data_IF_291587669910
#
_entry.id   IF_291587669910
#
_cell.length_a   1.000
_cell.length_b   1.000
_cell.length_c   1.000
_cell.angle_alpha   90.00
_cell.angle_beta   90.00
_cell.angle_gamma   90.00
#
_symmetry.space_group_name_H-M   'P 1'
#
loop_
_entity.id
_entity.type
_entity.pdbx_description
1 polymer ?
#
# COMPACT_ATOMS: atom_id res chain seq x y z
N UNK A 1 0.19 -7.38 10.31
CA UNK A 1 -0.43 -6.95 9.33
C UNK A 1 -1.51 -5.43 9.81
N UNK A 2 -1.71 -4.61 8.66
CA UNK A 2 -2.30 -3.33 8.64
C UNK A 2 -3.40 -3.60 7.56
N UNK A 3 -5.01 -3.21 8.52
CA UNK A 3 -6.12 -3.52 8.15
C UNK A 3 -7.25 -2.03 8.03
N UNK A 4 -6.95 -1.38 6.37
CA UNK A 4 -7.14 -0.03 6.62
C UNK A 4 -8.20 -0.13 5.28
N UNK A 5 -9.14 -1.51 5.27
CA UNK A 5 -10.62 -1.57 4.53
C UNK A 5 -11.61 -0.83 4.96
N UNK A 6 -12.14 0.00 3.70
CA UNK A 6 -13.28 0.83 3.93
C UNK A 6 -13.44 2.29 4.28
N UNK A 7 -12.31 2.26 4.31
CA UNK A 7 -11.66 4.19 3.99
C UNK A 7 -11.73 4.98 2.96
N UNK A 8 -11.97 5.83 3.46
CA UNK A 8 -11.64 7.24 2.12
C UNK A 8 -10.18 7.31 1.92
N UNK A 9 -9.31 6.96 1.68
CA UNK A 9 -7.66 7.16 1.50
C UNK A 9 -7.57 6.94 0.56
N UNK A 10 -6.96 8.38 0.23
CA UNK A 10 -6.85 9.02 -1.71
C UNK A 10 -5.41 8.61 -1.35
N UNK A 11 -4.29 9.01 -0.65
CA UNK A 11 -3.32 8.78 -0.24
C UNK A 11 -2.29 8.24 0.35
N UNK A 12 -1.42 7.23 0.61
CA UNK A 12 -0.58 6.57 1.37
C UNK A 12 0.36 7.06 1.41
N UNK A 13 1.22 7.62 3.12
CA UNK A 13 2.36 8.16 3.73
C UNK A 13 3.60 6.58 2.76
N UNK A 14 4.26 7.30 2.35
CA UNK A 14 5.80 6.95 1.38
C UNK A 14 6.37 5.96 2.23
N UNK A 15 6.65 6.60 3.59
CA UNK A 15 6.99 5.94 4.93
C UNK A 15 6.82 4.44 5.45
N UNK A 16 5.39 4.14 5.08
CA UNK A 16 4.86 2.96 4.97
C UNK A 16 5.70 1.83 4.57
N UNK A 17 6.42 2.06 3.39
CA UNK A 17 7.57 1.21 2.60
C UNK A 17 8.75 0.82 3.95
N UNK A 18 8.68 1.88 4.82
CA UNK A 18 9.51 1.48 6.15
C UNK A 18 9.02 0.25 6.83
N UNK A 19 7.42 -0.42 6.81
CA UNK A 19 6.82 -1.12 7.93
C UNK A 19 7.45 -3.10 7.39
N UNK A 20 8.64 -2.99 6.76
CA UNK A 20 9.35 -4.18 6.34
C UNK A 20 8.76 -5.33 6.75
N UNK A 21 8.67 -6.11 7.85
CA UNK A 21 7.81 -6.81 8.97
C UNK A 21 6.24 -6.83 8.48
N UNK A 22 5.25 -6.12 7.64
CA UNK A 22 4.68 -5.85 7.39
C UNK A 22 3.87 -7.07 6.82
N UNK A 23 3.32 -7.74 6.95
CA UNK A 23 3.04 -9.35 5.86
C UNK A 23 1.69 -8.91 4.56
N UNK A 24 0.64 -8.43 5.70
CA UNK A 24 -0.48 -8.00 5.32
C UNK A 24 -1.23 -7.01 5.33
N UNK A 25 -1.52 -6.12 4.09
CA UNK A 25 -2.29 -4.57 3.88
C UNK A 25 -2.98 -4.72 3.23
N UNK A 26 -4.31 -4.54 3.91
CA UNK A 26 -5.72 -4.39 3.49
C UNK A 26 -6.16 -2.77 3.22
N UNK A 27 -6.41 -2.46 2.15
CA UNK A 27 -6.48 -1.28 1.48
C UNK A 27 -7.79 -1.41 0.64
N UNK A 28 -8.68 -2.13 0.72
CA UNK A 28 -9.89 -2.36 -0.29
C UNK A 28 -10.77 -1.94 0.12
N UNK A 29 -12.02 -0.88 -0.54
CA UNK A 29 -12.63 0.03 -0.81
C UNK A 29 -12.20 1.49 -0.08
N UNK A 30 -10.41 1.63 -0.39
CA UNK A 30 -10.80 2.82 -0.51
C UNK A 30 -10.69 3.30 -2.04
N UNK A 31 -10.41 4.93 -1.84
CA UNK A 31 -10.61 5.42 -2.97
C UNK A 31 -9.02 6.03 -3.48
N UNK A 32 -8.20 4.86 -3.28
CA UNK A 32 -6.96 5.11 -4.08
C UNK A 32 -6.61 5.33 -5.47
N UNK A 33 -5.59 6.16 -5.84
CA UNK A 33 -4.84 6.19 -6.50
C UNK A 33 -4.77 4.64 -7.64
N UNK A 34 -5.40 4.83 -9.43
CA UNK A 34 -5.24 3.61 -10.37
C UNK A 34 -4.34 2.38 -9.91
N UNK A 35 -2.87 3.76 -10.01
CA UNK A 35 -1.66 3.30 -9.99
C UNK A 35 -1.25 2.10 -8.78
N UNK A 36 -1.52 3.08 -7.60
CA UNK A 36 -1.48 2.20 -6.53
C UNK A 36 -2.27 0.82 -5.86
N UNK A 37 -3.38 0.88 -6.81
CA UNK A 37 -4.22 -0.48 -6.78
C UNK A 37 -3.93 -1.38 -7.96
N UNK A 38 -3.65 -0.79 -8.93
CA UNK A 38 -2.45 -1.67 -9.82
C UNK A 38 -1.47 -2.66 -9.10
N UNK A 39 -0.82 -1.68 -8.32
CA UNK A 39 1.03 -2.30 -8.31
C UNK A 39 0.02 -3.48 -6.83
N UNK A 40 -0.82 -2.79 -5.90
CA UNK A 40 -1.44 -3.38 -4.72
C UNK A 40 -2.41 -4.82 -5.30
N UNK A 41 -2.86 -4.94 -6.29
CA UNK A 41 -3.57 -5.86 -7.09
C UNK A 41 -2.89 -6.83 -7.46
N UNK A 42 -1.42 -7.04 -7.64
CA UNK A 42 -0.60 -8.06 -8.38
C UNK A 42 -0.32 -9.21 -6.75
N UNK A 43 0.18 -10.62 -7.49
CA UNK A 43 0.55 -11.43 -6.21
C UNK A 43 1.85 -10.89 -5.66
N UNK A 44 1.35 -11.02 -4.22
CA UNK A 44 2.47 -9.89 -3.42
C UNK A 44 2.43 -8.92 -3.36
N UNK A 45 1.43 -8.26 -4.05
CA UNK A 45 1.07 -6.51 -3.64
C UNK A 45 1.19 -5.82 -2.89
N UNK A 46 0.97 -6.48 -1.44
CA UNK A 46 1.17 -5.67 -0.26
C UNK A 46 3.14 -5.36 -0.34
N UNK A 47 3.79 -6.11 -0.57
CA UNK A 47 5.47 -6.18 -0.51
C UNK A 47 5.85 -5.40 -1.48
N UNK A 48 5.07 -5.61 -2.78
CA UNK A 48 5.63 -4.35 -4.23
C UNK A 48 5.09 -3.20 -3.74
N UNK A 49 3.85 -2.98 -3.06
CA UNK A 49 3.61 -1.48 -2.79
C UNK A 49 4.30 -0.83 -1.33
N UNK A 50 5.18 -1.66 -0.78
CA UNK A 50 5.54 -1.44 0.33
C UNK A 50 7.10 -1.18 -0.04
N UNK A 51 7.79 -2.00 -0.97
CA UNK A 51 8.94 -1.38 -1.44
C UNK A 51 8.51 -0.22 -2.51
N UNK A 52 7.62 -0.13 -3.50
CA UNK A 52 7.53 0.92 -3.78
C UNK A 52 7.86 2.07 -3.86
N UNK A 53 6.74 2.38 -2.28
CA UNK A 53 6.59 3.33 -1.22
C UNK A 53 8.30 3.53 -0.67
N UNK A 54 8.57 2.45 -0.56
CA UNK A 54 10.38 2.93 0.22
C UNK A 54 10.97 3.20 -1.16
N UNK A 55 11.41 2.89 -1.96
CA UNK A 55 11.64 3.79 -3.54
C UNK A 55 11.77 5.21 -3.60
N UNK A 56 10.26 5.38 -3.43
CA UNK A 56 10.11 6.74 -3.25
C UNK A 56 10.23 7.49 -2.60
N UNK A 57 10.63 7.11 -1.18
CA UNK A 57 10.72 8.00 -0.51
C UNK A 57 12.41 8.76 -0.18
N UNK A 58 12.16 9.86 -0.61
CA UNK A 58 13.25 10.90 -0.72
C UNK A 58 13.45 11.30 1.04
#
# INVERSE_FOLDING_TARGET
>A
ELLLNQNFLRVLPYELGKLFQLQVLGLHGNPLSKEMMAIYGEPSGTHKLLTFMLDNLQ
#
